data_IF_489291922695
#
_entry.id   IF_489291922695
#
_cell.length_a   1.000
_cell.length_b   1.000
_cell.length_c   1.000
_cell.angle_alpha   90.00
_cell.angle_beta   90.00
_cell.angle_gamma   90.00
#
_symmetry.space_group_name_H-M   'P 1'
#
loop_
_entity.id
_entity.type
_entity.pdbx_description
1 polymer ?
#
# COMPACT_ATOMS: atom_id res chain seq x y z
N UNK A 1 -26.60 5.86 -28.13
CA UNK A 1 -25.69 5.35 -27.27
C UNK A 1 -26.54 4.42 -26.16
N UNK A 2 -25.41 3.38 -26.21
CA UNK A 2 -26.20 2.79 -25.26
C UNK A 2 -26.16 3.40 -23.79
N UNK A 3 -27.42 3.43 -23.35
CA UNK A 3 -27.42 3.79 -21.71
C UNK A 3 -27.58 2.59 -21.04
N UNK A 4 -26.73 3.14 -19.82
CA UNK A 4 -26.80 1.70 -18.81
C UNK A 4 -27.47 2.50 -17.67
N UNK A 5 -28.29 1.08 -17.01
CA UNK A 5 -28.08 1.53 -15.51
C UNK A 5 -27.63 2.20 -14.61
N UNK A 6 -27.69 2.35 -12.98
CA UNK A 6 -26.33 2.79 -12.08
C UNK A 6 -26.42 1.37 -11.48
N UNK A 7 -25.84 1.16 -10.60
CA UNK A 7 -24.91 -0.16 -10.05
C UNK A 7 -26.13 -0.29 -8.45
N UNK A 8 -26.76 0.87 -8.09
CA UNK A 8 -27.95 0.62 -7.23
C UNK A 8 -28.93 -0.21 -7.90
N UNK A 9 -28.82 -0.44 -9.25
CA UNK A 9 -30.30 -0.94 -9.51
C UNK A 9 -29.65 -2.83 -9.94
N UNK A 10 -28.40 -2.89 -9.57
CA UNK A 10 -27.78 -4.26 -9.32
C UNK A 10 -28.79 -5.08 -8.57
N UNK A 11 -29.05 -6.13 -8.77
CA UNK A 11 -29.89 -7.37 -7.97
C UNK A 11 -28.30 -7.97 -7.01
N UNK A 12 -28.10 -8.12 -5.92
CA UNK A 12 -27.04 -8.69 -5.44
C UNK A 12 -27.63 -10.29 -5.31
N UNK A 13 -28.61 -10.32 -5.37
CA UNK A 13 -28.90 -11.82 -4.35
C UNK A 13 -29.33 -13.31 -5.55
N UNK A 14 -28.40 -14.64 -5.57
CA UNK A 14 -28.83 -15.11 -6.21
C UNK A 14 -28.56 -15.44 -7.20
N UNK A 15 -26.82 -14.34 -7.52
CA UNK A 15 -25.66 -14.17 -8.36
C UNK A 15 -24.57 -15.68 -8.04
N UNK A 16 -25.04 -16.32 -7.34
CA UNK A 16 -23.27 -17.42 -7.36
C UNK A 16 -23.02 -18.18 -8.36
N UNK A 17 -23.69 -18.26 -9.67
CA UNK A 17 -23.82 -18.64 -10.55
C UNK A 17 -23.05 -17.69 -11.93
N UNK A 18 -23.33 -16.41 -11.56
CA UNK A 18 -23.23 -15.07 -12.55
C UNK A 18 -21.74 -14.72 -12.55
N UNK A 19 -20.83 -14.77 -13.78
CA UNK A 19 -19.50 -13.90 -14.26
C UNK A 19 -19.70 -12.17 -14.03
N UNK A 20 -19.07 -11.48 -13.54
CA UNK A 20 -18.88 -10.55 -13.52
C UNK A 20 -17.99 -9.78 -13.79
N UNK A 21 -17.28 -8.97 -14.71
CA UNK A 21 -16.09 -7.92 -14.92
C UNK A 21 -16.59 -6.52 -14.66
N UNK A 22 -15.52 -5.99 -14.29
CA UNK A 22 -15.28 -4.72 -13.37
C UNK A 22 -14.10 -4.37 -13.87
N UNK A 23 -14.14 -2.87 -14.13
CA UNK A 23 -13.11 -2.25 -14.15
C UNK A 23 -12.76 -2.09 -12.60
N UNK A 24 -11.26 -0.84 -12.69
CA UNK A 24 -11.09 -0.87 -11.46
C UNK A 24 -11.24 0.77 -11.09
N UNK A 25 -10.62 1.88 -11.39
CA UNK A 25 -10.52 3.13 -11.23
C UNK A 25 -11.96 3.66 -11.64
N UNK A 26 -12.21 4.33 -10.31
CA UNK A 26 -13.50 4.81 -10.36
C UNK A 26 -14.88 3.43 -10.38
N UNK A 27 -14.69 2.41 -10.40
CA UNK A 27 -15.78 0.82 -10.15
C UNK A 27 -15.16 0.39 -9.37
N UNK A 28 -14.52 -0.46 -8.68
CA UNK A 28 -13.98 -1.21 -7.83
C UNK A 28 -13.61 -0.29 -6.81
N UNK A 29 -12.81 0.63 -7.60
CA UNK A 29 -12.14 1.77 -6.44
C UNK A 29 -13.03 2.68 -6.68
N UNK A 30 -12.93 3.83 -5.60
CA UNK A 30 -13.95 5.02 -5.86
C UNK A 30 -13.13 6.35 -6.29
N UNK A 31 -11.79 6.34 -5.76
CA UNK A 31 -10.66 7.07 -7.39
C UNK A 31 -10.54 6.77 -8.42
N UNK A 32 -11.08 7.66 -8.96
CA UNK A 32 -11.41 7.62 -10.45
C UNK A 32 -9.51 7.92 -11.37
N UNK A 33 -8.69 8.12 -10.56
CA UNK A 33 -7.45 8.55 -10.76
C UNK A 33 -6.33 8.08 -10.24
N UNK A 34 -5.58 7.28 -10.95
CA UNK A 34 -4.37 5.86 -11.01
C UNK A 34 -3.56 6.89 -10.24
N UNK A 35 -3.12 7.74 -9.97
CA UNK A 35 -1.55 8.66 -9.98
C UNK A 35 -1.31 8.69 -8.49
N UNK A 36 -2.39 8.18 -7.55
CA UNK A 36 -1.88 7.85 -6.22
C UNK A 36 -1.07 6.56 -5.56
N UNK A 37 -2.09 5.52 -6.82
CA UNK A 37 -1.11 4.44 -6.50
C UNK A 37 0.14 3.80 -7.14
N UNK A 38 0.56 4.99 -8.51
CA UNK A 38 1.88 5.41 -9.24
C UNK A 38 2.83 6.38 -8.15
N UNK A 39 2.44 7.27 -7.48
CA UNK A 39 2.61 7.79 -6.76
C UNK A 39 3.96 6.88 -5.57
N UNK A 40 2.34 5.94 -4.72
CA UNK A 40 2.99 4.69 -4.04
C UNK A 40 4.11 4.30 -4.41
N UNK A 41 3.85 3.73 -5.49
CA UNK A 41 4.84 2.37 -6.57
C UNK A 41 5.94 3.50 -6.29
N UNK A 42 6.37 4.93 -7.29
CA UNK A 42 7.71 5.25 -7.50
C UNK A 42 8.06 5.72 -6.00
N UNK A 43 7.46 6.36 -5.12
CA UNK A 43 8.37 6.27 -3.83
C UNK A 43 8.73 5.15 -3.37
N UNK A 44 7.60 4.06 -3.05
CA UNK A 44 8.19 3.28 -2.09
C UNK A 44 9.67 1.78 -3.10
N UNK A 45 8.93 1.90 -4.67
CA UNK A 45 10.23 1.00 -5.23
C UNK A 45 10.98 1.49 -6.02
N UNK A 46 11.32 3.46 -5.84
CA UNK A 46 12.23 4.04 -6.52
C UNK A 46 12.59 4.99 -5.84
N UNK A 47 12.17 5.38 -4.93
CA UNK A 47 12.53 6.36 -3.95
C UNK A 47 11.73 7.92 -4.34
N UNK A 48 12.48 9.00 -3.93
CA UNK A 48 12.03 10.41 -3.66
C UNK A 48 12.13 10.63 -5.07
N UNK A 49 12.95 10.93 -5.83
CA UNK A 49 13.51 10.83 -7.02
C UNK A 49 12.96 10.89 -7.93
N UNK A 50 12.32 9.66 -7.87
CA UNK A 50 11.04 9.01 -9.29
C UNK A 50 10.00 9.21 -8.62
N UNK A 51 9.63 9.86 -7.58
CA UNK A 51 7.56 9.97 -7.19
C UNK A 51 7.95 11.87 -7.44
N UNK A 52 9.47 12.49 -7.31
CA UNK A 52 9.96 13.89 -8.02
C UNK A 52 9.34 13.72 -9.50
N UNK A 53 9.86 13.15 -10.54
CA UNK A 53 10.25 12.43 -11.70
C UNK A 53 8.43 12.52 -12.34
N UNK A 54 7.68 11.28 -11.65
CA UNK A 54 6.68 11.20 -11.82
C UNK A 54 5.33 12.53 -11.75
N UNK A 55 6.11 12.98 -10.39
CA UNK A 55 4.94 14.97 -10.06
C UNK A 55 5.12 15.61 -11.26
N UNK A 56 6.58 15.44 -12.03
CA UNK A 56 6.50 16.91 -12.87
C UNK A 56 6.22 16.40 -14.07
N UNK A 57 5.97 14.81 -14.31
CA UNK A 57 5.24 14.59 -15.78
C UNK A 57 4.14 13.94 -15.23
N UNK A 58 2.98 14.31 -14.11
CA UNK A 58 1.67 14.55 -13.84
C UNK A 58 0.82 15.79 -14.76
N UNK A 59 1.28 17.06 -14.92
CA UNK A 59 0.53 17.97 -15.98
C UNK A 59 0.68 17.35 -17.52
N UNK A 60 1.91 16.88 -17.74
CA UNK A 60 1.52 16.42 -19.12
C UNK A 60 1.19 15.23 -19.52
N UNK A 61 1.27 13.90 -18.37
CA UNK A 61 0.39 13.14 -18.45
C UNK A 61 -1.51 13.64 -18.80
N UNK A 62 -1.58 14.47 -17.47
CA UNK A 62 -2.64 15.03 -17.78
C UNK A 62 -3.39 15.21 -19.35
N UNK A 63 -2.84 16.16 -19.37
CA UNK A 63 -2.90 17.16 -21.24
C UNK A 63 -3.09 15.70 -22.04
N UNK A 64 -2.14 14.88 -22.26
CA UNK A 64 -2.07 13.75 -23.26
C UNK A 64 -3.45 12.78 -22.43
N UNK A 65 -4.06 12.46 -21.51
CA UNK A 65 -5.17 11.67 -20.92
C UNK A 65 -6.20 12.44 -21.51
N UNK A 66 -6.66 13.63 -21.31
CA UNK A 66 -7.32 14.16 -21.62
C UNK A 66 -8.07 15.31 -23.22
N UNK A 67 -6.85 15.69 -24.10
CA UNK A 67 -6.43 15.94 -25.07
C UNK A 67 -6.58 15.47 -26.29
N UNK A 68 -5.33 14.04 -25.81
CA UNK A 68 -5.14 13.10 -27.18
C UNK A 68 -5.57 11.78 -26.94
N UNK A 69 -5.24 10.91 -25.64
CA UNK A 69 -5.69 9.80 -25.56
C UNK A 69 -5.74 9.15 -24.14
N UNK A 70 -6.50 8.37 -23.42
CA UNK A 70 -6.32 7.73 -21.89
C UNK A 70 -5.44 7.11 -21.87
N UNK A 71 -5.09 6.23 -23.34
CA UNK A 71 -3.73 5.58 -23.44
C UNK A 71 -2.49 6.27 -23.25
N UNK A 72 -2.37 7.38 -24.08
CA UNK A 72 -0.91 7.93 -23.83
C UNK A 72 -1.11 8.69 -22.42
N UNK A 73 -2.00 9.20 -21.51
CA UNK A 73 -2.01 9.39 -20.84
C UNK A 73 -1.18 8.27 -19.81
N UNK A 74 -1.92 6.88 -19.38
CA UNK A 74 -1.39 6.25 -18.70
C UNK A 74 -0.16 5.44 -19.39
N UNK A 75 0.39 5.88 -20.72
CA UNK A 75 2.07 5.15 -20.56
C UNK A 75 2.98 6.61 -20.27
N UNK A 76 2.49 7.33 -20.10
CA UNK A 76 3.36 8.52 -19.25
C UNK A 76 3.35 8.26 -17.73
N UNK A 77 2.50 8.10 -17.15
CA UNK A 77 2.64 7.73 -15.96
C UNK A 77 3.05 5.91 -15.61
N UNK A 78 2.97 5.10 -16.65
CA UNK A 78 3.53 3.96 -16.88
C UNK A 78 5.30 4.04 -16.70
N UNK A 79 5.63 5.00 -17.83
CA UNK A 79 6.98 4.96 -17.99
C UNK A 79 7.83 6.31 -16.81
N UNK A 80 7.38 7.24 -16.18
CA UNK A 80 7.88 7.32 -15.51
C UNK A 80 7.79 7.07 -13.95
N UNK A 81 7.28 5.95 -13.70
CA UNK A 81 7.02 5.20 -12.53
C UNK A 81 7.90 3.81 -12.62
N UNK A 82 7.84 3.32 -13.62
CA UNK A 82 8.15 1.64 -13.81
C UNK A 82 9.50 1.74 -14.71
N UNK A 83 10.36 2.70 -15.70
CA UNK A 83 11.23 3.25 -16.03
C UNK A 83 12.87 2.34 -15.25
N UNK A 84 13.29 1.80 -16.11
CA UNK A 84 14.23 1.12 -14.99
C UNK A 84 14.26 0.03 -13.77
N UNK A 85 12.95 -0.29 -13.18
CA UNK A 85 12.71 -0.71 -12.12
C UNK A 85 13.14 -2.24 -12.38
N UNK A 86 13.42 -3.18 -10.93
CA UNK A 86 13.66 -4.42 -11.33
C UNK A 86 12.04 -4.64 -10.75
N UNK A 87 11.33 -5.71 -11.74
CA UNK A 87 9.99 -6.62 -11.64
C UNK A 87 9.97 -6.74 -9.98
N UNK A 88 11.07 -7.09 -9.40
CA UNK A 88 10.82 -8.10 -7.81
C UNK A 88 10.37 -6.59 -6.79
N UNK A 89 10.85 -5.42 -7.31
CA UNK A 89 10.60 -4.65 -6.69
C UNK A 89 9.18 -3.98 -6.58
N UNK A 90 8.98 -3.51 -7.93
CA UNK A 90 7.10 -3.50 -8.45
C UNK A 90 6.37 -4.64 -7.79
N UNK A 91 6.70 -5.72 -7.69
CA UNK A 91 5.82 -6.75 -7.23
C UNK A 91 6.76 -6.92 -5.78
N UNK A 92 7.18 -6.69 -4.47
CA UNK A 92 7.41 -6.65 -3.75
C UNK A 92 6.48 -5.34 -3.28
N UNK A 93 6.11 -4.04 -3.90
CA UNK A 93 5.18 -3.20 -3.71
C UNK A 93 4.03 -3.67 -3.54
N UNK A 94 3.66 -4.16 -4.69
CA UNK A 94 2.28 -4.15 -5.12
C UNK A 94 1.48 -5.41 -4.06
N UNK A 95 2.34 -6.47 -3.49
CA UNK A 95 2.11 -7.55 -2.34
C UNK A 95 2.39 -6.48 -1.29
N UNK A 96 2.61 -5.88 -0.64
CA UNK A 96 3.23 -5.31 0.87
C UNK A 96 2.39 -3.61 0.79
N UNK A 97 2.58 -3.13 0.14
CA UNK A 97 1.98 -2.01 0.30
C UNK A 97 0.87 -1.20 -0.32
N UNK A 98 0.61 -1.40 -1.83
CA UNK A 98 -0.73 -1.06 -2.38
C UNK A 98 -2.03 -1.56 -2.01
N UNK A 99 -2.10 -3.21 -1.31
CA UNK A 99 -3.36 -3.65 -0.52
C UNK A 99 -4.28 -2.60 0.17
N UNK A 100 -2.91 -2.20 0.83
CA UNK A 100 -3.87 -1.20 2.20
C UNK A 100 -4.75 -0.03 1.63
N UNK A 101 -4.04 0.53 0.24
CA UNK A 101 -4.04 1.53 -0.01
C UNK A 101 -5.36 1.32 -1.14
N UNK A 102 -5.35 0.40 -1.46
CA UNK A 102 -6.65 -0.33 -2.52
C UNK A 102 -7.77 -0.88 -1.38
N UNK A 103 -7.76 -1.32 -0.50
CA UNK A 103 -8.76 -1.98 0.72
C UNK A 103 -9.34 -0.61 1.16
N UNK A 104 -8.78 0.64 1.38
CA UNK A 104 -9.37 1.59 1.63
C UNK A 104 -10.01 2.59 1.02
N UNK A 105 -10.14 2.08 -0.41
CA UNK A 105 -10.83 3.04 -1.26
C UNK A 105 -11.76 2.08 -2.08
N UNK A 106 -12.20 0.71 -1.70
CA UNK A 106 -12.87 0.19 -2.19
C UNK A 106 -14.35 0.62 -2.27
N UNK A 107 -15.11 0.94 -3.68
CA UNK A 107 -16.27 1.17 -3.72
C UNK A 107 -17.38 0.17 -2.78
N UNK A 108 -18.09 0.45 -1.97
CA UNK A 108 -18.72 -0.27 -1.67
C UNK A 108 -20.00 -0.93 -2.57
N UNK A 109 -21.15 -0.46 -3.26
CA UNK A 109 -21.68 -0.92 -4.01
C UNK A 109 -21.14 -1.51 -4.84
N UNK A 110 -19.91 -1.12 -5.69
CA UNK A 110 -19.29 -2.14 -6.76
C UNK A 110 -19.03 -3.32 -6.15
N UNK A 111 -18.46 -3.52 -4.81
CA UNK A 111 -18.19 -4.43 -4.21
C UNK A 111 -19.19 -5.62 -3.78
N UNK A 112 -20.58 -4.96 -3.25
CA UNK A 112 -21.49 -5.60 -3.37
C UNK A 112 -22.26 -6.53 -4.44
N UNK A 113 -21.99 -6.21 -5.25
CA UNK A 113 -22.50 -7.09 -6.75
C UNK A 113 -21.15 -7.88 -7.09
N UNK A 114 -19.95 -7.06 -7.34
CA UNK A 114 -18.71 -8.11 -7.36
C UNK A 114 -18.43 -9.38 -6.32
N UNK A 115 -18.64 -9.21 -5.35
CA UNK A 115 -18.47 -10.37 -4.18
C UNK A 115 -19.71 -11.40 -3.92
N UNK A 116 -21.05 -10.99 -4.91
CA UNK A 116 -22.33 -11.81 -4.97
C UNK A 116 -21.94 -13.10 -6.16
N UNK A 117 -20.81 -12.43 -7.24
CA UNK A 117 -21.01 -13.39 -8.05
C UNK A 117 -19.74 -14.42 -7.98
N UNK A 118 -20.02 -15.34 -8.73
CA UNK A 118 -18.99 -16.85 -8.57
C UNK A 118 -17.78 -16.63 -9.45
N UNK A 119 -17.65 -16.11 -10.68
CA UNK A 119 -17.03 -15.68 -11.63
C UNK A 119 -16.79 -14.41 -11.69
N UNK A 120 -15.04 -13.91 -11.28
CA UNK A 120 -14.99 -12.60 -10.57
C UNK A 120 -14.04 -12.62 -12.35
N UNK A 121 -13.93 -11.24 -12.95
CA UNK A 121 -13.30 -10.90 -13.36
C UNK A 121 -12.69 -9.37 -13.57
N UNK A 122 -11.83 -8.80 -13.22
CA UNK A 122 -11.27 -7.57 -13.30
C UNK A 122 -10.51 -7.12 -14.07
N UNK A 123 -10.98 -5.89 -15.16
CA UNK A 123 -10.89 -5.79 -16.17
C UNK A 123 -10.10 -4.19 -16.33
N UNK A 124 -8.73 -3.77 -16.52
CA UNK A 124 -7.87 -2.93 -15.68
C UNK A 124 -7.12 -2.31 -16.52
N UNK A 125 -7.20 -1.10 -16.56
CA UNK A 125 -6.18 0.28 -17.24
C UNK A 125 -4.92 0.19 -16.92
N UNK A 126 -4.52 -0.02 -15.62
CA UNK A 126 -3.22 -0.23 -15.02
C UNK A 126 -1.95 -1.21 -15.28
N UNK A 127 -1.01 -1.19 -15.27
CA UNK A 127 -0.36 -2.52 -15.28
C UNK A 127 -0.84 -3.71 -14.13
N UNK A 128 -1.13 -4.32 -14.68
CA UNK A 128 -1.38 -6.29 -14.14
C UNK A 128 -0.62 -6.03 -13.20
N UNK A 129 0.80 -6.24 -13.49
CA UNK A 129 1.86 -6.39 -11.98
C UNK A 129 1.64 -5.56 -10.43
N UNK A 130 0.85 -4.18 -10.90
CA UNK A 130 0.55 -3.75 -9.45
C UNK A 130 -0.69 -4.13 -9.00
N UNK A 131 -1.85 -4.63 -9.45
CA UNK A 131 -2.62 -4.68 -8.40
C UNK A 131 -3.18 -6.42 -8.78
N UNK A 132 -2.64 -7.41 -9.73
CA UNK A 132 -3.38 -8.43 -9.48
C UNK A 132 -3.30 -8.92 -8.16
N UNK A 133 -2.35 -9.15 -7.41
CA UNK A 133 -1.83 -9.64 -6.19
C UNK A 133 -3.10 -9.10 -5.42
N UNK A 134 -3.48 -7.64 -4.83
CA UNK A 134 -4.59 -7.26 -4.88
C UNK A 134 -6.16 -7.69 -5.07
N UNK A 135 -6.57 -7.69 -6.57
CA UNK A 135 -7.19 -8.72 -7.13
C UNK A 135 -7.25 -9.89 -6.77
N UNK A 136 -6.55 -10.84 -6.93
CA UNK A 136 -6.68 -12.47 -6.73
C UNK A 136 -6.66 -12.42 -4.97
N UNK A 137 -5.40 -11.83 -4.42
CA UNK A 137 -5.84 -12.11 -2.53
C UNK A 137 -6.38 -12.02 -1.82
N UNK A 138 -7.18 -10.67 -2.28
CA UNK A 138 -8.09 -9.46 -1.28
C UNK A 138 -9.74 -10.22 -1.49
N UNK A 139 -9.94 -9.92 -3.01
CA UNK A 139 -11.14 -9.79 -3.68
C UNK A 139 -11.12 -11.10 -4.17
N UNK A 140 -10.22 -11.92 -3.93
CA UNK A 140 -11.19 -13.30 -4.38
C UNK A 140 -11.64 -13.52 -6.67
N UNK A 141 -11.02 -12.64 -6.93
CA UNK A 141 -10.98 -12.52 -8.77
C UNK A 141 -10.58 -13.96 -9.02
N UNK A 142 -10.93 -14.56 -9.89
CA UNK A 142 -10.54 -15.61 -10.99
C UNK A 142 -9.48 -15.22 -12.12
N UNK A 143 -10.03 -14.07 -12.64
CA UNK A 143 -9.14 -13.65 -13.61
C UNK A 143 -8.69 -11.96 -13.30
N UNK A 144 -7.52 -11.63 -13.61
CA UNK A 144 -7.53 -10.25 -14.27
C UNK A 144 -6.72 -9.74 -15.36
N UNK A 145 -7.37 -9.24 -16.11
CA UNK A 145 -6.76 -8.90 -17.55
C UNK A 145 -6.38 -7.40 -17.53
N UNK A 146 -5.05 -7.15 -17.22
CA UNK A 146 -4.46 -6.02 -17.25
C UNK A 146 -3.58 -5.44 -17.92
N UNK A 147 -2.82 -4.37 -18.03
CA UNK A 147 -2.02 -3.88 -19.11
C UNK A 147 -0.74 -4.23 -18.75
N UNK A 148 0.15 -5.12 -19.72
CA UNK A 148 1.44 -5.78 -19.46
C UNK A 148 2.46 -4.86 -19.69
N UNK A 149 3.29 -4.82 -19.05
CA UNK A 149 4.49 -3.64 -19.23
C UNK A 149 5.70 -4.69 -19.78
N UNK A 150 6.48 -4.12 -20.78
CA UNK A 150 7.52 -4.48 -21.52
C UNK A 150 8.83 -4.38 -20.21
N UNK A 151 9.50 -5.89 -20.67
CA UNK A 151 10.85 -6.42 -19.49
C UNK A 151 11.21 -6.73 -20.37
N UNK A 152 13.08 -6.09 -19.73
CA UNK A 152 14.36 -6.59 -20.57
C UNK A 152 15.01 -7.11 -19.39
N UNK A 153 15.97 -8.11 -19.10
CA UNK A 153 16.37 -8.82 -17.88
C UNK A 153 16.17 -8.69 -16.42
N UNK A 154 15.21 -8.87 -16.55
CA UNK A 154 14.16 -8.97 -14.74
C UNK A 154 13.48 -7.09 -14.67
N UNK A 155 14.08 -6.39 -15.42
CA UNK A 155 13.49 -4.93 -15.48
C UNK A 155 12.89 -4.71 -16.21
N UNK A 156 11.63 -3.87 -15.51
CA UNK A 156 10.97 -2.92 -16.77
C UNK A 156 11.28 -1.87 -17.30
N UNK A 157 10.97 -1.91 -18.60
CA UNK A 157 11.61 -0.98 -19.76
C UNK A 157 10.84 0.86 -19.74
N UNK A 158 9.88 0.02 -19.43
CA UNK A 158 8.77 1.63 -19.15
C UNK A 158 7.91 2.23 -20.18
N UNK A 159 8.01 0.96 -21.53
CA UNK A 159 6.87 0.87 -22.25
C UNK A 159 6.11 -0.36 -21.81
N UNK A 160 4.81 -0.40 -22.79
CA UNK A 160 3.67 -1.10 -22.89
C UNK A 160 3.94 -2.18 -24.07
N UNK A 161 3.88 -3.62 -23.64
CA UNK A 161 3.42 -4.73 -24.50
C UNK A 161 2.05 -4.66 -25.34
N UNK A 162 2.42 -5.23 -26.67
CA UNK A 162 1.41 -5.22 -27.71
C UNK A 162 -0.27 -6.02 -26.99
N UNK A 163 -1.49 -4.95 -27.09
CA UNK A 163 -1.98 -4.29 -27.16
C UNK A 163 -1.53 -2.44 -27.15
N UNK A 164 -0.91 -2.72 -26.11
CA UNK A 164 -0.83 -1.56 -24.95
C UNK A 164 -1.47 -1.22 -24.58
N UNK A 165 -2.23 -0.09 -23.84
CA UNK A 165 -3.12 0.37 -22.71
C UNK A 165 -4.15 -0.82 -22.54
N UNK A 166 -4.83 -1.59 -21.57
CA UNK A 166 -6.25 -1.31 -22.24
C UNK A 166 -7.19 -0.53 -22.04
N UNK A 167 -7.70 -0.33 -22.96
CA UNK A 167 -8.76 0.94 -22.62
C UNK A 167 -9.78 0.96 -23.71
N UNK A 168 -10.76 1.28 -23.77
CA UNK A 168 -11.84 1.26 -24.89
C UNK A 168 -12.09 -0.02 -25.96
N UNK A 169 -11.74 -0.05 -26.96
CA UNK A 169 -11.51 -1.28 -27.76
C UNK A 169 -10.53 -2.26 -27.27
N UNK A 170 -9.72 -1.60 -26.51
CA UNK A 170 -8.42 -2.73 -26.27
C UNK A 170 -9.23 -4.00 -25.04
N UNK A 171 -9.61 -2.83 -23.95
CA UNK A 171 -10.58 -3.75 -23.16
C UNK A 171 -11.62 -5.20 -23.76
N UNK A 172 -12.54 -4.75 -24.74
CA UNK A 172 -13.47 -5.39 -24.96
C UNK A 172 -12.74 -6.62 -25.85
N UNK A 173 -12.21 -6.29 -26.25
CA UNK A 173 -11.01 -7.32 -27.54
C UNK A 173 -10.35 -8.34 -26.27
N UNK A 174 -9.66 -7.75 -25.70
CA UNK A 174 -9.15 -8.17 -24.52
C UNK A 174 -10.34 -9.38 -23.49
N UNK A 175 -11.35 -8.48 -23.11
CA UNK A 175 -12.70 -9.26 -22.73
C UNK A 175 -13.22 -10.76 -23.34
N UNK A 176 -13.30 -10.43 -24.78
CA UNK A 176 -13.63 -11.34 -26.02
C UNK A 176 -11.79 -12.79 -26.40
N UNK A 177 -10.96 -12.21 -25.73
CA UNK A 177 -10.48 -12.95 -26.10
C UNK A 177 -10.39 -14.09 -25.06
N UNK A 178 -10.62 -13.31 -23.27
CA UNK A 178 -10.63 -14.08 -22.57
C UNK A 178 -11.93 -15.23 -22.74
N UNK A 179 -12.91 -14.97 -22.74
CA UNK A 179 -14.52 -15.71 -22.26
C UNK A 179 -14.68 -15.93 -23.90
N UNK A 180 -14.37 -15.82 -25.25
CA UNK A 180 -14.56 -16.72 -25.94
C UNK A 180 -15.93 -16.34 -26.34
N UNK A 181 -16.63 -17.65 -26.91
CA UNK A 181 -18.16 -17.21 -27.12
C UNK A 181 -18.99 -16.80 -25.86
N UNK A 182 -18.37 -17.11 -24.61
CA UNK A 182 -19.13 -17.02 -23.68
C UNK A 182 -19.66 -15.38 -22.98
N UNK A 183 -20.57 -15.18 -22.80
CA UNK A 183 -21.25 -13.72 -22.66
C UNK A 183 -21.14 -13.87 -20.92
N UNK A 184 -20.28 -12.62 -20.77
CA UNK A 184 -20.11 -12.54 -18.96
C UNK A 184 -21.51 -11.89 -18.75
N UNK A 185 -22.25 -12.40 -17.38
CA UNK A 185 -23.51 -11.54 -17.23
C UNK A 185 -23.51 -10.34 -16.63
N UNK A 186 -22.61 -9.67 -16.19
CA UNK A 186 -22.29 -8.38 -15.50
C UNK A 186 -20.84 -7.58 -15.92
N UNK A 187 -21.38 -6.40 -16.66
CA UNK A 187 -20.74 -5.91 -16.36
C UNK A 187 -20.31 -4.14 -15.81
N UNK A 188 -19.67 -3.54 -15.42
CA UNK A 188 -19.43 -2.58 -14.07
C UNK A 188 -18.17 -1.79 -14.92
N UNK A 189 -18.98 -0.14 -15.02
CA UNK A 189 -17.41 0.54 -15.15
C UNK A 189 -18.18 2.55 -14.50
N UNK A 190 -17.19 2.76 -15.05
CA UNK A 190 -17.54 4.34 -14.39
C UNK A 190 -17.46 5.37 -15.82
N UNK A 191 -16.77 4.91 -16.56
CA UNK A 191 -17.14 5.96 -17.80
C UNK A 191 -17.30 5.56 -19.20
N UNK A 192 -17.26 6.26 -20.35
CA UNK A 192 -17.99 5.84 -21.51
C UNK A 192 -17.19 5.36 -22.14
N UNK A 193 -15.74 4.81 -21.81
CA UNK A 193 -14.78 4.08 -22.25
C UNK A 193 -14.65 2.98 -21.60
N UNK A 194 -15.79 2.14 -21.05
CA UNK A 194 -16.05 1.49 -20.37
C UNK A 194 -17.20 0.50 -20.92
N UNK A 195 -18.02 1.23 -21.71
CA UNK A 195 -19.16 0.66 -22.71
C UNK A 195 -18.82 0.04 -23.76
N UNK A 196 -17.94 -0.01 -24.76
CA UNK A 196 -17.42 -1.51 -25.51
C UNK A 196 -17.21 -2.47 -24.86
N UNK A 197 -17.04 -2.94 -23.65
CA UNK A 197 -16.77 -3.89 -22.92
C UNK A 197 -17.79 -4.25 -22.17
N UNK A 198 -18.58 -3.42 -21.92
CA UNK A 198 -20.10 -3.12 -20.70
C UNK A 198 -21.17 -4.18 -21.81
N UNK A 199 -21.18 -3.53 -23.11
CA UNK A 199 -22.17 -3.66 -24.05
C UNK A 199 -21.37 -5.68 -24.42
N UNK A 200 -20.78 -6.29 -24.16
CA UNK A 200 -20.10 -7.17 -24.45
C UNK A 200 -20.92 -8.42 -23.36
N UNK A 201 -21.07 -7.75 -22.23
CA UNK A 201 -22.31 -8.68 -21.28
C UNK A 201 -23.28 -8.68 -21.13
N UNK A 202 -24.51 -9.57 -20.50
CA UNK A 202 -25.66 -9.01 -20.84
C UNK A 202 -26.06 -8.34 -20.15
N UNK A 203 -25.84 -7.99 -18.65
CA UNK A 203 -26.53 -6.19 -18.12
C UNK A 203 -25.41 -5.50 -18.46
N UNK A 204 -24.68 -4.45 -18.14
CA UNK A 204 -23.96 -3.35 -17.91
C UNK A 204 -24.41 -2.19 -17.09
N UNK A 205 -23.47 -2.14 -15.84
CA UNK A 205 -24.27 -0.72 -14.98
C UNK A 205 -23.40 -0.08 -14.70
N UNK A 206 -23.20 1.00 -15.00
CA UNK A 206 -22.91 2.68 -14.22
C UNK A 206 -22.18 2.54 -12.91
N UNK A 207 -21.82 2.94 -12.75
CA UNK A 207 -20.67 3.34 -10.83
C UNK A 207 -20.68 5.02 -11.23
N UNK A 208 -21.65 5.56 -10.57
CA UNK A 208 -21.79 6.93 -10.35
C UNK A 208 -20.30 7.79 -9.50
N UNK A 209 -19.92 8.83 -10.15
CA UNK A 209 -19.16 9.35 -9.15
C UNK A 209 -19.73 10.02 -8.00
N UNK A 210 -19.53 8.98 -7.31
CA UNK A 210 -20.59 9.50 -5.63
C UNK A 210 -19.31 9.41 -4.42
N UNK A 211 -19.22 11.05 -4.14
CA UNK A 211 -17.95 10.89 -3.35
C UNK A 211 -18.16 10.77 -2.09
N UNK A 212 -19.47 10.74 -1.35
CA UNK A 212 -20.50 10.12 -0.44
C UNK A 212 -20.37 8.73 -0.01
N UNK A 213 -20.08 7.86 -1.26
CA UNK A 213 -19.95 6.79 -0.99
C UNK A 213 -18.96 6.25 -0.03
N UNK A 214 -19.61 5.74 1.54
CA UNK A 214 -17.95 5.24 2.21
C UNK A 214 -17.15 3.64 1.63
N UNK A 215 -15.92 4.04 2.05
CA UNK A 215 -15.33 2.71 1.89
C UNK A 215 -15.56 1.30 2.30
N UNK A 216 -15.69 -0.11 1.59
CA UNK A 216 -15.88 -1.33 2.26
C UNK A 216 -14.79 -0.99 3.61
N UNK A 217 -15.36 -1.19 4.66
CA UNK A 217 -14.73 -1.53 5.98
C UNK A 217 -13.78 -2.67 5.70
N UNK A 218 -12.62 -2.91 6.02
CA UNK A 218 -11.89 -4.45 6.21
C UNK A 218 -12.21 -5.61 6.70
N UNK A 219 -12.86 -5.65 7.44
CA UNK A 219 -13.62 -6.83 8.22
C UNK A 219 -14.66 -7.70 7.22
N UNK A 220 -15.21 -6.97 6.36
CA UNK A 220 -15.93 -7.29 5.07
C UNK A 220 -15.28 -7.86 3.75
N UNK A 221 -13.76 -7.83 3.51
CA UNK A 221 -12.98 -8.52 2.73
C UNK A 221 -12.95 -10.19 3.33
N UNK A 222 -12.80 -10.82 2.36
CA UNK A 222 -12.42 -12.39 2.30
C UNK A 222 -11.20 -12.95 3.09
N UNK A 223 -10.08 -11.45 3.04
CA UNK A 223 -8.90 -12.00 3.55
C UNK A 223 -8.48 -10.28 4.01
N UNK A 224 -8.27 -10.83 5.23
CA UNK A 224 -7.66 -9.22 6.69
C UNK A 224 -6.45 -8.66 5.40
N UNK A 225 -6.33 -7.41 5.80
CA UNK A 225 -4.99 -6.39 5.00
C UNK A 225 -4.33 -6.23 6.58
N UNK A 226 -3.16 -7.12 6.49
CA UNK A 226 -2.32 -7.02 7.46
C UNK A 226 -1.44 -6.50 7.17
N UNK A 227 -1.31 -5.07 7.98
CA UNK A 227 -0.26 -4.17 7.63
C UNK A 227 0.98 -3.81 8.49
N UNK A 228 1.89 -4.74 8.12
CA UNK A 228 2.75 -4.55 9.56
C UNK A 228 3.68 -3.12 9.40
N UNK A 229 3.87 -2.29 8.48
CA UNK A 229 4.51 -1.14 8.52
C UNK A 229 4.56 -0.41 6.90
N UNK A 230 4.45 0.43 6.88
CA UNK A 230 5.09 1.54 5.53
C UNK A 230 4.88 2.87 6.13
N UNK A 231 5.76 3.60 5.30
CA UNK A 231 6.55 4.92 5.88
C UNK A 231 5.44 6.09 5.12
N UNK A 232 4.25 6.09 4.75
CA UNK A 232 3.29 6.53 4.38
C UNK A 232 1.66 6.11 5.05
N UNK A 233 1.30 7.38 5.41
CA UNK A 233 0.10 6.94 5.69
C UNK A 233 -1.15 7.66 5.09
N UNK A 234 -0.80 8.68 3.95
CA UNK A 234 -1.60 9.44 3.02
C UNK A 234 -1.65 8.49 1.87
N UNK A 235 -2.91 8.44 1.44
CA UNK A 235 -2.99 8.38 -0.44
C UNK A 235 -2.95 9.94 -0.74
N UNK A 236 -1.37 9.44 -2.16
CA UNK A 236 -0.97 10.28 -2.58
C UNK A 236 -1.72 11.26 -3.39
N UNK A 237 -2.41 12.54 -3.43
CA UNK A 237 -2.78 12.72 -4.20
C UNK A 237 -1.68 13.95 -5.14
N UNK A 238 -1.44 15.03 -6.08
CA UNK A 238 -0.36 15.35 -6.42
C UNK A 238 -0.51 16.68 -5.56
N UNK A 239 -0.68 17.05 -5.16
CA UNK A 239 -0.54 17.97 -4.02
C UNK A 239 0.06 17.39 -2.49
N UNK A 240 -0.54 16.39 -1.88
CA UNK A 240 0.14 15.89 -0.87
C UNK A 240 1.94 15.37 -1.52
N UNK A 241 1.60 14.65 -2.90
CA UNK A 241 3.23 14.21 -3.32
C UNK A 241 4.20 15.86 -2.88
N UNK A 242 3.53 17.06 -3.48
CA UNK A 242 4.75 17.70 -3.78
C UNK A 242 4.74 18.04 -2.17
N UNK A 243 3.88 18.25 -1.11
CA UNK A 243 4.17 18.43 0.28
C UNK A 243 5.26 17.92 0.95
N UNK A 244 5.30 16.39 0.67
CA UNK A 244 6.34 15.56 1.01
C UNK A 244 7.65 15.97 -0.08
N UNK A 245 7.70 15.96 -0.75
CA UNK A 245 8.79 16.49 -1.68
C UNK A 245 9.26 17.70 -1.16
N UNK A 246 8.73 18.71 -0.87
CA UNK A 246 9.13 19.72 -0.33
C UNK A 246 9.46 19.96 1.47
N UNK A 247 8.75 18.65 1.95
CA UNK A 247 9.18 18.73 3.41
C UNK A 247 10.16 17.50 3.49
N UNK A 248 10.65 16.89 2.84
CA UNK A 248 11.81 15.74 3.06
C UNK A 248 13.15 16.68 3.40
N UNK A 249 13.60 17.97 2.95
CA UNK A 249 14.77 18.68 3.33
C UNK A 249 14.89 19.60 5.07
N UNK A 250 13.69 19.48 5.10
CA UNK A 250 13.18 20.11 6.19
C UNK A 250 13.23 18.81 7.68
N UNK A 251 12.04 17.66 7.28
CA UNK A 251 12.39 16.40 7.54
C UNK A 251 13.28 15.92 7.96
N UNK A 252 14.54 16.15 7.17
CA UNK A 252 15.89 14.87 6.93
C UNK A 252 16.23 15.64 7.94
N UNK A 253 16.73 17.43 8.58
CA UNK A 253 17.13 17.56 9.59
C UNK A 253 16.78 17.87 10.49
N UNK A 254 15.01 17.68 10.95
CA UNK A 254 14.57 17.47 12.17
C UNK A 254 14.78 15.71 12.48
N UNK A 255 15.14 15.15 11.39
CA UNK A 255 15.61 13.36 11.63
C UNK A 255 16.82 13.46 12.46
N UNK A 256 17.47 14.47 11.65
CA UNK A 256 18.66 14.52 12.30
C UNK A 256 18.56 15.50 13.98
N UNK A 257 18.29 16.21 14.09
CA UNK A 257 18.02 16.43 15.72
C UNK A 257 17.33 15.67 16.27
N UNK A 258 16.26 14.61 15.91
CA UNK A 258 15.86 13.80 17.17
C UNK A 258 16.84 12.89 17.10
N UNK A 259 17.58 12.13 15.98
CA UNK A 259 18.28 11.25 16.64
C UNK A 259 19.67 11.71 17.65
N UNK A 260 20.05 13.08 17.38
CA UNK A 260 20.86 13.62 18.22
C UNK A 260 20.80 13.74 19.55
N UNK A 261 19.37 14.21 19.57
CA UNK A 261 18.32 14.50 20.96
C UNK A 261 18.45 12.93 21.73
N UNK A 262 18.25 11.80 21.15
CA UNK A 262 18.15 10.51 21.62
C UNK A 262 19.38 10.19 22.22
N UNK A 263 20.56 10.39 21.33
CA UNK A 263 21.99 9.62 21.42
C UNK A 263 22.55 10.38 22.22
N UNK A 264 22.57 12.33 22.88
CA UNK A 264 23.60 12.75 23.01
C UNK A 264 22.71 13.23 24.77
N UNK A 265 21.51 13.03 24.93
CA UNK A 265 21.04 12.91 25.84
C UNK A 265 20.71 12.04 27.11
N UNK A 266 20.49 12.32 28.56
CA UNK A 266 19.89 11.10 29.29
C UNK A 266 18.85 10.75 28.94
N UNK A 267 18.22 9.83 29.27
CA UNK A 267 16.69 9.63 28.40
C UNK A 267 15.42 10.14 29.07
N UNK A 268 15.48 10.71 30.59
CA UNK A 268 14.45 11.41 31.17
C UNK A 268 14.42 13.00 30.32
N UNK A 269 15.69 13.63 29.72
CA UNK A 269 15.63 15.32 29.24
C UNK A 269 15.04 14.39 27.83
N UNK A 270 15.23 13.69 27.29
CA UNK A 270 15.15 13.02 25.87
C UNK A 270 13.28 12.92 25.12
N UNK A 271 12.32 13.04 26.63
CA UNK A 271 11.07 13.02 26.63
C UNK A 271 10.74 14.69 26.13
N UNK A 272 11.99 15.37 26.84
CA UNK A 272 11.36 17.11 26.60
C UNK A 272 12.07 17.28 25.35
N UNK A 273 12.90 17.01 25.12
CA UNK A 273 13.49 17.28 23.44
C UNK A 273 12.75 16.72 22.37
N UNK A 274 12.49 15.88 22.58
CA UNK A 274 11.40 15.15 21.41
C UNK A 274 10.20 15.99 21.75
N UNK A 275 9.31 16.43 22.87
CA UNK A 275 8.33 17.35 22.77
C UNK A 275 8.57 18.72 21.73
N UNK A 276 9.85 19.56 22.51
CA UNK A 276 10.86 20.34 21.65
C UNK A 276 10.75 20.12 20.43
N UNK A 277 11.11 19.06 19.71
CA UNK A 277 11.14 18.72 18.66
C UNK A 277 9.77 18.55 17.62
N UNK A 278 8.68 18.60 18.10
CA UNK A 278 7.40 18.45 17.83
C UNK A 278 7.59 16.71 17.81
N UNK A 279 7.76 15.94 18.48
CA UNK A 279 7.43 14.72 18.71
C UNK A 279 6.32 14.73 20.11
N UNK A 280 5.18 14.21 19.87
CA UNK A 280 4.02 13.72 21.20
C UNK A 280 3.98 12.82 21.25
N UNK A 281 4.80 12.13 22.75
CA UNK A 281 4.56 10.90 23.12
C UNK A 281 3.51 10.54 24.61
N UNK A 282 2.40 10.17 24.04
CA UNK A 282 0.97 10.27 24.85
C UNK A 282 1.64 8.53 25.51
N UNK A 283 1.77 8.46 26.50
CA UNK A 283 1.39 7.56 27.86
C UNK A 283 -0.06 7.20 28.26
N UNK A 284 0.17 5.81 28.63
CA UNK A 284 -1.60 5.94 28.66
C UNK A 284 -1.45 5.12 29.78
N UNK A 285 -1.76 4.88 30.82
CA UNK A 285 -1.32 4.05 32.58
C UNK A 285 -0.38 4.45 33.06
N UNK A 286 0.29 3.91 34.00
CA UNK A 286 1.46 3.94 35.25
C UNK A 286 2.53 3.29 34.36
N UNK A 287 3.78 3.48 33.81
CA UNK A 287 4.50 2.80 33.72
C UNK A 287 5.25 2.01 34.90
N UNK A 288 5.45 0.53 34.35
CA UNK A 288 5.84 -0.26 35.49
C UNK A 288 7.58 0.48 36.23
N UNK A 289 7.75 0.29 37.15
CA UNK A 289 8.74 0.02 38.52
C UNK A 289 10.10 -0.51 37.82
N UNK A 290 11.26 -0.11 37.64
CA UNK A 290 12.84 -0.63 37.11
C UNK A 290 12.10 -1.95 38.02
N UNK A 291 12.90 -3.33 37.32
CA UNK A 291 13.07 -4.37 37.73
C UNK A 291 14.12 -4.30 38.62
N UNK A 292 13.87 -4.81 40.00
CA UNK A 292 14.38 -5.09 40.99
C UNK A 292 15.75 -5.85 41.04
N UNK A 293 17.20 -5.95 41.22
CA UNK A 293 17.97 -7.07 40.85
C UNK A 293 17.91 -8.17 42.33
N UNK A 294 16.92 -8.94 42.69
CA UNK A 294 16.82 -9.51 43.91
C UNK A 294 16.70 -11.05 43.11
N UNK A 295 17.35 -12.06 44.21
CA UNK A 295 16.95 -13.10 43.55
C UNK A 295 16.17 -13.70 43.30
N UNK A 296 15.67 -14.47 41.77
CA UNK A 296 14.86 -15.11 41.50
C UNK A 296 14.05 -14.35 40.73
N UNK A 297 13.95 -12.56 40.60
CA UNK A 297 13.49 -12.10 39.63
C UNK A 297 13.79 -11.47 38.14
N UNK A 298 13.33 -11.92 37.22
CA UNK A 298 13.62 -11.55 36.08
C UNK A 298 13.03 -10.53 35.79
N UNK A 299 13.75 -9.54 34.37
CA UNK A 299 13.40 -7.84 33.61
C UNK A 299 11.98 -8.47 33.00
N UNK A 300 11.53 -7.43 33.03
CA UNK A 300 9.98 -7.14 32.10
C UNK A 300 9.84 -7.26 30.23
N UNK A 301 9.16 -8.38 30.11
CA UNK A 301 9.93 -8.06 28.45
C UNK A 301 9.11 -7.54 27.77
N UNK A 302 8.68 -6.04 27.19
CA UNK A 302 8.23 -5.35 26.59
C UNK A 302 7.84 -6.18 24.90
N UNK A 303 6.82 -6.06 24.66
CA UNK A 303 6.38 -6.42 23.18
C UNK A 303 5.83 -5.44 22.22
N UNK A 304 6.76 -4.87 21.07
CA UNK A 304 6.60 -3.45 20.43
C UNK A 304 5.79 -4.32 19.11
N UNK A 305 4.89 -3.24 18.84
CA UNK A 305 4.05 -3.85 17.44
C UNK A 305 4.93 -3.57 16.13
N UNK A 306 5.52 -2.52 15.84
CA UNK A 306 6.13 -2.37 14.61
C UNK A 306 7.62 -3.09 14.60
N UNK A 307 8.01 -3.50 13.46
CA UNK A 307 9.37 -4.04 13.29
C UNK A 307 10.41 -2.63 13.17
N UNK A 308 10.02 -1.79 13.96
CA UNK A 308 11.13 -0.76 14.15
C UNK A 308 11.48 -0.43 15.05
N UNK A 309 12.95 -0.10 15.46
CA UNK A 309 13.85 0.40 16.61
C UNK A 309 12.63 1.64 17.21
N UNK A 310 12.25 2.21 16.62
CA UNK A 310 11.27 3.69 17.23
C UNK A 310 10.59 3.09 18.73
N UNK A 311 9.85 2.26 17.95
CA UNK A 311 8.63 1.21 19.37
C UNK A 311 9.79 0.99 20.64
N UNK A 312 11.08 0.27 20.64
CA UNK A 312 11.82 0.44 21.68
C UNK A 312 12.20 1.52 22.33
N UNK A 313 12.61 2.61 20.92
CA UNK A 313 13.00 4.22 21.62
C UNK A 313 11.81 4.59 22.51
N UNK A 314 10.80 4.50 21.61
CA UNK A 314 9.64 5.80 22.68
C UNK A 314 9.63 4.67 23.74
N UNK A 315 9.40 3.44 23.84
CA UNK A 315 9.15 2.91 24.73
C UNK A 315 10.17 3.63 26.40
N UNK A 316 11.54 3.12 25.71
CA UNK A 316 12.56 4.16 27.15
C UNK A 316 12.50 5.02 27.03
N UNK A 317 12.10 6.26 26.36
CA UNK A 317 11.93 7.55 26.89
C UNK A 317 10.39 7.21 27.56
N UNK A 318 9.63 6.78 27.43
CA UNK A 318 8.30 6.84 28.24
C UNK A 318 8.52 6.48 29.62
N UNK A 319 9.44 5.43 29.61
CA UNK A 319 9.73 4.55 31.11
C UNK A 319 11.09 5.69 31.80
N UNK A 320 11.71 6.31 30.89
CA UNK A 320 12.78 7.39 31.78
C UNK A 320 13.89 6.52 31.72
N UNK A 321 14.09 5.36 31.21
CA UNK A 321 15.40 3.93 31.43
C UNK A 321 15.83 3.68 30.00
N UNK A 322 16.97 3.06 30.00
CA UNK A 322 16.75 2.72 28.92
C UNK A 322 16.59 1.05 29.05
N UNK A 323 15.85 0.70 27.60
CA UNK A 323 15.10 -1.09 27.67
C UNK A 323 15.63 -1.27 26.16
N UNK A 324 16.73 -2.42 26.26
CA UNK A 324 17.93 -3.13 25.46
C UNK A 324 16.51 -3.59 24.37
N UNK A 325 16.63 -3.50 23.05
CA UNK A 325 16.33 -4.23 22.12
C UNK A 325 16.70 -5.37 21.44
N UNK A 326 15.77 -6.52 21.32
CA UNK A 326 16.44 -7.81 20.54
C UNK A 326 15.53 -7.33 18.91
N UNK A 327 16.55 -7.56 17.70
CA UNK A 327 16.03 -7.32 16.57
C UNK A 327 16.15 -8.57 15.87
N UNK A 328 15.52 -8.30 14.21
CA UNK A 328 15.87 -10.10 13.50
C UNK A 328 16.55 -9.36 12.62
N UNK A 329 17.07 -8.36 12.18
CA UNK A 329 17.16 -7.76 10.53
C UNK A 329 17.71 -6.03 11.12
N UNK A 330 18.38 -5.78 11.87
CA UNK A 330 18.39 -4.46 11.97
C UNK A 330 20.27 -3.94 11.11
N UNK A 331 20.23 -2.94 10.23
CA UNK A 331 21.34 -2.40 9.55
C UNK A 331 21.94 -2.03 10.55
N UNK A 332 23.39 -2.07 10.05
CA UNK A 332 24.38 -1.42 11.38
C UNK A 332 24.61 -0.47 11.59
N UNK A 333 23.83 0.86 10.40
CA UNK A 333 23.74 1.97 10.39
C UNK A 333 22.95 2.30 11.33
N UNK A 334 22.11 1.74 11.50
CA UNK A 334 20.78 1.56 12.45
C UNK A 334 21.42 1.53 14.27
N UNK A 335 22.17 0.02 14.27
CA UNK A 335 22.46 0.17 15.43
C UNK A 335 23.60 1.28 15.98
N UNK A 336 24.31 1.56 15.57
CA UNK A 336 25.36 2.02 15.34
C UNK A 336 24.77 4.00 15.70
N UNK A 337 23.75 4.55 15.09
CA UNK A 337 23.04 5.56 15.63
C UNK A 337 21.93 5.38 16.75
N UNK A 338 21.60 4.45 17.25
CA UNK A 338 20.46 3.78 18.49
C UNK A 338 20.99 4.17 19.71
N UNK A 339 20.31 5.06 20.49
CA UNK A 339 20.25 5.48 21.36
C UNK A 339 20.34 4.38 22.60
N UNK A 340 19.64 3.14 22.49
CA UNK A 340 19.62 1.75 23.18
C UNK A 340 20.72 0.71 22.51
N UNK A 341 20.67 -0.22 23.36
CA UNK A 341 21.53 -1.39 23.33
C UNK A 341 20.80 -2.18 22.80
N UNK A 342 21.12 -2.33 21.49
CA UNK A 342 20.14 -3.13 20.14
C UNK A 342 20.91 -4.62 20.55
N UNK A 343 20.32 -5.93 20.60
CA UNK A 343 20.95 -7.09 20.79
C UNK A 343 20.31 -7.70 19.14
N UNK A 344 21.32 -8.92 18.43
CA UNK A 344 20.94 -9.30 17.10
C UNK A 344 20.37 -10.88 17.49
N UNK A 345 19.13 -11.42 17.17
CA UNK A 345 19.02 -12.61 16.95
C UNK A 345 19.30 -13.33 16.18
N UNK A 346 19.37 -14.61 16.13
CA UNK A 346 19.80 -15.85 15.15
C UNK A 346 18.86 -16.45 13.88
N UNK A 347 17.65 -16.04 14.23
CA UNK A 347 16.24 -16.65 14.06
C UNK A 347 16.40 -18.59 13.93
N UNK A 348 17.36 -18.92 15.18
CA UNK A 348 16.95 -20.06 15.70
C UNK A 348 16.60 -20.05 17.03
N UNK A 349 15.47 -20.53 17.22
CA UNK A 349 14.46 -20.82 18.36
C UNK A 349 14.98 -21.19 19.42
N UNK A 350 16.15 -21.84 19.62
CA UNK A 350 16.57 -22.22 20.78
C UNK A 350 18.25 -21.29 21.66
N UNK A 351 18.46 -21.05 20.41
CA UNK A 351 19.47 -19.78 20.51
C UNK A 351 18.83 -18.46 21.27
N UNK A 352 18.02 -18.03 20.41
CA UNK A 352 17.25 -16.44 20.69
C UNK A 352 16.64 -16.69 22.01
N UNK A 353 15.79 -18.26 22.20
CA UNK A 353 15.10 -18.46 23.63
C UNK A 353 16.44 -18.16 24.69
N UNK A 354 17.34 -18.66 24.48
CA UNK A 354 18.23 -18.67 25.44
C UNK A 354 18.90 -17.45 25.71
N UNK A 355 19.28 -16.52 24.49
CA UNK A 355 19.64 -15.28 24.92
C UNK A 355 18.62 -14.54 25.30
N UNK A 356 17.17 -13.96 25.11
CA UNK A 356 16.63 -13.38 25.81
C UNK A 356 16.09 -13.75 27.19
N UNK A 357 16.24 -15.27 27.62
CA UNK A 357 16.27 -15.86 29.02
C UNK A 357 17.46 -14.99 29.48
N UNK A 358 18.54 -14.73 29.36
CA UNK A 358 19.59 -14.45 29.69
C UNK A 358 19.97 -12.79 29.71
N UNK A 359 19.24 -11.91 28.58
CA UNK A 359 19.06 -10.84 29.06
C UNK A 359 18.02 -10.52 29.57
N UNK A 360 16.71 -11.29 29.87
CA UNK A 360 15.72 -10.71 31.18
C UNK A 360 16.80 -11.01 32.70
N UNK A 361 17.54 -11.98 33.01
CA UNK A 361 18.11 -12.08 34.20
C UNK A 361 18.94 -10.96 34.42
N UNK A 362 19.32 -10.29 33.42
CA UNK A 362 19.87 -8.48 33.48
C UNK A 362 18.93 -7.29 33.78
N UNK A 363 18.16 -7.40 32.74
CA UNK A 363 17.07 -6.23 33.30
C UNK A 363 15.46 -6.67 32.37
N UNK A 364 15.32 -5.29 32.36
CA UNK A 364 14.40 -5.31 31.06
C UNK A 364 14.62 -5.38 29.70
N UNK A 365 13.53 -5.89 28.97
CA UNK A 365 13.47 -5.91 27.45
C UNK A 365 12.78 -5.50 26.25
N UNK A 366 13.22 -5.22 25.21
CA UNK A 366 11.95 -4.81 24.10
C UNK A 366 12.27 -6.10 23.06
N UNK A 367 11.05 -6.43 22.03
CA UNK A 367 11.02 -7.63 21.34
C UNK A 367 10.37 -7.08 20.03
#
# INVERSE_FOLDING_TARGET
MVSFPTVDKCASIGKEKHSVVADLDGTLLRGRSSFPYFALLSFEGGGIFRLLFLLLNSPLAGLLYYFVSESAGIKVLIFATCAGMKLSDIESVARAVLPKFYSSDLHSESWRVFSSCGKRCALIANPRIMVEAFLKDFLGADLVLGTEISTYKGRATGFVQSPGVLVGKNKADALKKAFGETQPEIGLGDRHTNAPFMALCKEGYIVPPKPEVEAVTTDKLPKPVIFHDGRLVQKRTPLSALLIILWIPIGFILACLRIAAGSLLPIPMVYYAFWALGVRVTIKGTPPPPAKKSIGQSGVLFVCSHRTLLDPIFLSTALGRPIPAVTYSLSRLSEIISPIKTVRLSRDRAADASMIKKLLEEGDLAI
#
